data_IF_792448901501
#
_entry.id   IF_792448901501
#
_cell.length_a   1.000
_cell.length_b   1.000
_cell.length_c   1.000
_cell.angle_alpha   90.00
_cell.angle_beta   90.00
_cell.angle_gamma   90.00
#
_symmetry.space_group_name_H-M   'P 1'
#
loop_
_entity.id
_entity.type
_entity.pdbx_description
1 polymer ?
#
# COMPACT_ATOMS: atom_id res chain seq x y z
N UNK A 1 -8.64 -0.36 -19.69
CA UNK A 1 -7.56 -0.26 -19.69
C UNK A 1 -6.96 -0.44 -17.95
N UNK A 2 -6.49 -1.79 -17.80
CA UNK A 2 -6.18 -2.53 -16.62
C UNK A 2 -5.49 -3.98 -16.93
N UNK A 3 -4.52 -3.90 -18.04
CA UNK A 3 -3.69 -5.06 -18.21
C UNK A 3 -3.60 -6.46 -17.72
N UNK A 4 -4.28 -6.92 -17.29
CA UNK A 4 -4.10 -8.07 -16.31
C UNK A 4 -3.21 -9.06 -17.31
N UNK A 5 -1.86 -8.54 -17.52
CA UNK A 5 -0.46 -10.13 -18.04
C UNK A 5 0.17 -10.80 -17.06
N UNK A 6 -0.71 -11.88 -17.38
CA UNK A 6 -0.50 -12.98 -17.18
C UNK A 6 0.69 -12.97 -15.95
N UNK A 7 -0.29 -13.65 -14.77
CA UNK A 7 1.14 -14.65 -13.55
C UNK A 7 0.70 -14.08 -12.03
N UNK A 8 0.10 -13.25 -11.84
CA UNK A 8 -0.32 -13.40 -10.38
C UNK A 8 -0.93 -14.01 -9.65
N UNK A 9 -0.78 -15.42 -9.35
CA UNK A 9 -1.50 -16.75 -8.59
C UNK A 9 -2.50 -15.46 -8.23
N UNK A 10 -3.75 -16.15 -7.69
CA UNK A 10 -4.73 -15.31 -6.73
C UNK A 10 -4.91 -15.41 -5.59
N UNK A 11 -3.59 -16.48 -5.11
CA UNK A 11 -3.17 -16.68 -3.52
C UNK A 11 -2.41 -14.50 -3.58
N UNK A 12 -1.29 -13.70 -4.54
CA UNK A 12 -0.94 -12.96 -4.58
C UNK A 12 -2.08 -11.90 -4.44
N UNK A 13 -3.39 -12.40 -5.40
CA UNK A 13 -4.56 -10.73 -5.32
C UNK A 13 -5.39 -11.01 -3.50
N UNK A 14 -5.53 -12.29 -3.06
CA UNK A 14 -5.92 -12.39 -1.62
C UNK A 14 -4.75 -11.78 -0.36
N UNK A 15 -3.82 -12.00 -1.08
CA UNK A 15 -2.86 -11.11 0.07
C UNK A 15 -2.87 -9.84 0.03
N UNK A 16 -2.83 -9.38 -1.21
CA UNK A 16 -3.00 -7.83 -1.52
C UNK A 16 -4.40 -7.32 -1.19
N UNK A 17 -5.59 -8.07 -1.55
CA UNK A 17 -7.05 -7.22 -0.96
C UNK A 17 -6.72 -7.55 0.68
N UNK A 18 -5.85 -8.20 1.58
CA UNK A 18 -5.58 -8.44 3.30
C UNK A 18 -4.92 -7.31 3.59
N UNK A 19 -3.67 -7.08 2.98
CA UNK A 19 -2.61 -5.46 2.72
C UNK A 19 -3.62 -4.29 2.50
N UNK A 20 -4.47 -4.00 1.92
CA UNK A 20 -5.13 -2.82 1.16
C UNK A 20 -6.38 -2.63 2.77
N UNK A 21 -6.71 -3.75 3.09
CA UNK A 21 -7.90 -3.30 3.85
C UNK A 21 -7.33 -3.03 5.32
N UNK A 22 -6.41 -3.59 6.04
CA UNK A 22 -5.03 -3.39 6.62
C UNK A 22 -4.26 -1.57 6.40
N UNK A 23 -4.03 -1.79 5.51
CA UNK A 23 -3.07 -0.10 4.98
C UNK A 23 -4.49 0.95 5.49
N UNK A 24 -5.61 0.93 4.76
CA UNK A 24 -6.67 1.25 5.03
C UNK A 24 -7.32 1.60 6.48
N UNK A 25 -7.42 0.72 7.63
CA UNK A 25 -7.06 0.85 8.64
C UNK A 25 -6.35 1.51 9.67
N UNK A 26 -4.72 1.35 9.37
CA UNK A 26 -3.73 1.97 9.44
C UNK A 26 -3.92 3.61 9.16
N UNK A 27 -3.63 4.10 7.79
CA UNK A 27 -4.33 5.13 7.37
C UNK A 27 -5.78 5.24 6.80
N UNK A 28 -6.65 5.76 7.74
CA UNK A 28 -8.25 5.89 7.30
C UNK A 28 -8.33 7.22 6.51
N UNK A 29 -7.22 8.19 6.37
CA UNK A 29 -6.99 9.20 5.13
C UNK A 29 -6.61 8.73 3.85
N UNK A 30 -6.35 7.83 3.70
CA UNK A 30 -6.07 7.18 2.26
C UNK A 30 -7.43 6.32 1.91
N UNK A 31 -7.66 7.46 0.55
CA UNK A 31 -8.98 6.73 -0.34
C UNK A 31 -9.21 5.09 -0.87
N UNK A 32 -10.15 4.65 -0.73
CA UNK A 32 -9.55 3.26 -1.50
C UNK A 32 -9.39 3.03 -2.60
N UNK A 33 -9.55 4.35 -3.70
CA UNK A 33 -9.03 4.47 -4.81
C UNK A 33 -7.52 4.17 -4.78
N UNK A 34 -7.03 5.94 -3.45
CA UNK A 34 -5.63 5.38 -3.24
C UNK A 34 -5.00 4.38 -3.15
N UNK A 35 -5.54 3.19 -2.49
CA UNK A 35 -4.94 1.89 -1.53
C UNK A 35 -5.00 1.22 -2.96
N UNK A 36 -5.87 1.09 -3.86
CA UNK A 36 -5.76 0.48 -5.14
C UNK A 36 -4.76 0.68 -6.31
N UNK A 37 -4.61 1.66 -6.33
CA UNK A 37 -3.03 2.47 -7.23
C UNK A 37 -2.35 2.07 -6.84
N UNK A 38 -1.77 1.59 -5.23
CA UNK A 38 -0.67 1.67 -4.56
C UNK A 38 -0.52 0.34 -4.61
N UNK A 39 1.07 -0.43 -5.38
CA UNK A 39 1.22 -1.58 -5.55
C UNK A 39 2.49 -1.60 -5.37
N UNK A 40 3.46 -0.66 -4.28
CA UNK A 40 4.62 -0.94 -3.76
C UNK A 40 4.84 0.19 -2.49
N UNK A 41 5.76 -0.33 -1.75
CA UNK A 41 5.98 0.66 -0.65
C UNK A 41 6.14 2.05 -1.04
N UNK A 42 7.15 2.19 -1.86
CA UNK A 42 7.53 3.73 -2.36
C UNK A 42 6.19 4.38 -2.91
N UNK A 43 5.21 3.88 -3.59
CA UNK A 43 3.61 4.45 -3.74
C UNK A 43 2.94 4.47 -2.14
N UNK A 44 2.63 3.77 -1.97
CA UNK A 44 2.27 3.49 -0.49
C UNK A 44 3.24 5.16 0.70
N UNK A 45 4.21 5.11 0.49
CA UNK A 45 4.92 6.05 1.05
C UNK A 45 4.60 7.43 0.76
N UNK A 46 4.46 7.39 -0.73
CA UNK A 46 4.33 8.77 -1.37
C UNK A 46 3.05 8.84 -0.84
N UNK A 47 2.23 8.02 -1.27
CA UNK A 47 0.88 8.50 -0.81
C UNK A 47 0.47 8.69 0.56
N UNK A 48 1.29 8.43 1.65
CA UNK A 48 0.47 8.57 2.87
C UNK A 48 0.99 10.33 3.05
N UNK A 49 2.55 10.40 2.68
CA UNK A 49 3.08 11.74 2.70
C UNK A 49 2.55 12.28 2.43
N UNK A 50 1.78 12.70 0.99
CA UNK A 50 0.86 13.57 0.18
C UNK A 50 -0.24 14.23 1.20
N UNK A 51 -0.76 12.97 1.25
CA UNK A 51 -2.59 13.21 2.30
C UNK A 51 -2.22 13.50 3.68
N UNK A 52 -1.16 13.33 4.37
CA UNK A 52 -1.06 13.57 5.65
C UNK A 52 -0.12 14.53 5.83
N UNK A 53 1.04 15.16 4.89
CA UNK A 53 1.63 15.78 5.12
C UNK A 53 2.77 15.95 6.20
N UNK A 54 2.99 14.46 6.28
CA UNK A 54 4.31 14.34 7.18
C UNK A 54 5.71 14.65 6.29
N UNK A 55 6.49 14.42 7.46
CA UNK A 55 8.03 14.62 6.90
C UNK A 55 8.46 12.95 5.57
N UNK A 56 9.15 12.95 4.99
CA UNK A 56 9.39 11.98 3.85
C UNK A 56 9.70 10.77 5.17
N UNK A 57 10.57 10.83 5.80
CA UNK A 57 11.50 9.85 6.90
C UNK A 57 10.57 9.40 7.64
N UNK A 58 9.65 9.72 8.32
CA UNK A 58 8.90 9.17 9.21
C UNK A 58 7.60 8.43 8.81
N UNK A 59 7.51 8.70 7.53
CA UNK A 59 6.40 8.12 6.92
C UNK A 59 6.98 6.73 6.05
N UNK A 60 8.26 7.29 5.56
CA UNK A 60 9.28 5.81 5.17
C UNK A 60 9.37 4.84 6.19
N UNK A 61 9.78 5.06 7.57
CA UNK A 61 9.90 4.18 8.74
C UNK A 61 8.53 3.37 8.59
N UNK A 62 7.61 4.05 9.24
CA UNK A 62 6.09 3.61 9.71
C UNK A 62 5.49 2.74 8.18
N UNK A 63 6.34 2.71 6.89
CA UNK A 63 5.39 1.94 5.86
C UNK A 63 7.01 1.11 5.94
N UNK A 64 7.37 0.96 5.84
CA UNK A 64 8.95 0.20 6.32
C UNK A 64 8.37 -1.05 7.46
N UNK A 65 8.61 -0.14 8.36
CA UNK A 65 7.90 -1.22 9.89
C UNK A 65 6.84 -2.33 9.36
N UNK A 66 5.90 -1.22 8.89
CA UNK A 66 4.44 -1.94 8.15
C UNK A 66 4.58 -2.98 7.42
N UNK A 67 5.71 -2.94 6.48
CA UNK A 67 6.17 -3.73 5.05
C UNK A 67 6.99 -4.92 5.73
N UNK A 68 7.56 -5.00 7.16
CA UNK A 68 8.32 -5.82 7.88
C UNK A 68 7.63 -6.97 8.04
N UNK A 69 7.71 -8.03 7.82
CA UNK A 69 7.16 -9.45 7.77
C UNK A 69 5.88 -9.18 7.05
N UNK A 70 5.64 -8.42 5.88
CA UNK A 70 4.33 -8.59 4.69
C UNK A 70 5.46 -8.71 3.63
N UNK A 71 5.50 -10.08 2.87
CA UNK A 71 5.56 -10.35 1.34
C UNK A 71 4.51 -9.22 0.60
N UNK A 72 4.74 -8.65 -0.24
CA UNK A 72 3.97 -8.34 -0.89
C UNK A 72 4.47 -8.96 -2.50
#
# INVERSE_FOLDING_TARGET
MFGYQGGESGETVARKRGYMAEAQQRWPFLTRFDVTTIHNEQQLATMVRDRSGRLKADVDEEVHAWMQGKTF
#
